data_IF_222710149996
#
_entry.id   IF_222710149996
#
_cell.length_a   1.000
_cell.length_b   1.000
_cell.length_c   1.000
_cell.angle_alpha   90.00
_cell.angle_beta   90.00
_cell.angle_gamma   90.00
#
_symmetry.space_group_name_H-M   'P 1'
#
loop_
_entity.id
_entity.type
_entity.pdbx_description
1 polymer ?
#
# COMPACT_ATOMS: atom_id res chain seq x y z
N UNK A 1 49.57 11.75 3.33
CA UNK A 1 49.73 11.42 4.56
C UNK A 1 48.12 10.59 4.74
N UNK A 2 48.23 9.40 5.44
CA UNK A 2 47.10 8.21 5.80
C UNK A 2 46.78 8.99 7.29
N UNK A 3 45.54 8.74 7.14
CA UNK A 3 45.23 9.04 8.80
C UNK A 3 43.88 7.63 8.69
N UNK A 4 44.16 6.52 9.27
CA UNK A 4 42.99 5.96 9.50
C UNK A 4 42.40 6.13 10.41
N UNK A 5 41.09 5.65 10.82
CA UNK A 5 40.39 5.68 11.97
C UNK A 5 39.69 4.37 12.56
N UNK A 6 39.77 3.86 13.60
CA UNK A 6 39.65 2.50 14.30
C UNK A 6 38.19 2.63 14.18
N UNK A 7 37.47 1.25 14.85
CA UNK A 7 36.70 1.32 14.77
C UNK A 7 37.02 0.73 16.40
N UNK A 8 35.88 0.94 17.56
CA UNK A 8 35.47 0.43 18.69
C UNK A 8 34.12 -0.30 18.42
N UNK A 9 34.25 -1.46 18.96
CA UNK A 9 33.39 -2.26 19.71
C UNK A 9 33.57 -2.22 20.92
N UNK A 10 32.43 -2.42 22.07
CA UNK A 10 32.18 -2.95 23.12
C UNK A 10 31.11 -2.44 23.95
N UNK A 11 30.46 -3.01 24.86
CA UNK A 11 29.85 -4.14 24.61
C UNK A 11 28.36 -4.66 25.46
N UNK A 12 27.27 -5.50 24.87
CA UNK A 12 26.33 -5.83 25.63
C UNK A 12 26.83 -6.58 27.18
N UNK A 13 26.18 -5.77 27.95
CA UNK A 13 26.12 -6.23 29.17
C UNK A 13 24.31 -6.82 29.66
N UNK A 14 24.95 -8.57 30.30
CA UNK A 14 23.91 -8.85 30.77
C UNK A 14 23.53 -9.00 31.96
N UNK A 15 22.83 -8.83 33.19
CA UNK A 15 22.35 -8.93 33.90
C UNK A 15 20.83 -9.45 34.54
N UNK A 16 21.05 -10.73 34.89
CA UNK A 16 19.80 -11.40 35.66
C UNK A 16 19.69 -11.30 37.17
N UNK A 17 18.53 -11.84 38.06
CA UNK A 17 18.29 -12.18 39.41
C UNK A 17 18.12 -10.92 40.27
N UNK A 18 17.12 -10.70 40.98
CA UNK A 18 17.15 -11.37 42.37
C UNK A 18 15.35 -11.34 42.94
N UNK A 19 14.60 -12.06 43.53
CA UNK A 19 13.18 -12.17 44.11
C UNK A 19 13.69 -12.16 45.52
N UNK A 20 12.79 -11.32 46.18
CA UNK A 20 12.19 -12.15 47.28
C UNK A 20 10.75 -11.81 47.83
N UNK A 21 10.02 -12.67 48.22
CA UNK A 21 8.69 -12.90 49.08
C UNK A 21 8.71 -11.36 49.93
N UNK A 22 7.18 -11.60 50.38
CA UNK A 22 6.44 -11.25 51.50
C UNK A 22 4.83 -11.39 50.98
N UNK A 23 4.38 -12.65 51.34
CA UNK A 23 3.41 -12.94 52.22
C UNK A 23 2.09 -12.66 52.59
N UNK A 24 1.58 -13.27 51.97
CA UNK A 24 -0.01 -13.63 52.43
C UNK A 24 -0.65 -12.71 53.91
N UNK A 25 -1.90 -12.62 53.91
CA UNK A 25 -2.49 -11.99 54.52
C UNK A 25 -3.61 -10.70 54.19
N UNK A 26 -4.24 -11.40 54.00
CA UNK A 26 -6.25 -10.83 53.88
C UNK A 26 -7.01 -11.62 53.67
N UNK A 27 -7.57 -12.77 54.33
CA UNK A 27 -8.81 -13.86 53.71
C UNK A 27 -8.88 -14.14 55.64
N UNK A 28 -9.69 -14.08 56.18
CA UNK A 28 -11.03 -13.81 57.34
C UNK A 28 -11.17 -13.11 58.53
N UNK A 29 -12.19 -12.57 57.62
CA UNK A 29 -12.70 -11.84 58.70
C UNK A 29 -14.45 -11.53 58.54
N UNK A 30 -15.57 -12.05 58.60
CA UNK A 30 -16.67 -12.13 58.63
C UNK A 30 -17.58 -12.86 57.91
N UNK A 31 -17.69 -14.13 58.85
CA UNK A 31 -18.66 -15.28 59.51
C UNK A 31 -19.47 -14.33 60.11
N UNK A 32 -21.07 -13.84 60.15
CA UNK A 32 -21.61 -14.24 61.26
C UNK A 32 -23.34 -13.31 60.56
N UNK A 33 -24.37 -14.83 59.81
CA UNK A 33 -25.45 -15.44 60.45
C UNK A 33 -26.61 -14.44 59.87
N UNK A 34 -27.71 -14.70 59.32
CA UNK A 34 -27.90 -16.11 59.69
C UNK A 34 -28.95 -16.91 58.86
N UNK A 35 -29.44 -18.44 59.07
CA UNK A 35 -30.22 -18.82 58.82
C UNK A 35 -30.63 -19.29 57.11
N UNK A 36 -31.62 -20.20 56.85
CA UNK A 36 -32.51 -21.06 56.74
C UNK A 36 -32.42 -22.04 55.74
N UNK A 37 -32.66 -23.52 55.65
CA UNK A 37 -32.18 -24.82 55.00
C UNK A 37 -32.63 -25.85 54.04
N UNK A 38 -32.12 -26.36 53.27
CA UNK A 38 -32.91 -27.63 53.07
C UNK A 38 -32.48 -28.17 51.06
N UNK A 39 -32.57 -28.91 50.56
CA UNK A 39 -32.70 -29.79 49.38
C UNK A 39 -32.29 -29.04 47.91
N UNK A 40 -31.41 -29.03 47.45
CA UNK A 40 -31.43 -30.99 46.76
C UNK A 40 -30.15 -30.93 46.53
N UNK A 41 -29.44 -31.93 46.64
CA UNK A 41 -28.80 -32.87 45.79
C UNK A 41 -28.98 -33.92 45.24
N UNK A 42 -27.98 -34.61 44.66
CA UNK A 42 -28.74 -35.67 43.60
C UNK A 42 -28.96 -35.64 42.12
N UNK A 43 -28.58 -35.49 40.95
CA UNK A 43 -29.08 -35.99 40.03
C UNK A 43 -27.13 -35.71 39.33
N UNK A 44 -27.11 -36.94 38.45
CA UNK A 44 -26.53 -36.82 37.23
C UNK A 44 -24.37 -36.53 37.71
N UNK A 45 -23.72 -37.31 38.27
CA UNK A 45 -22.99 -37.82 37.56
C UNK A 45 -22.56 -38.67 35.96
N UNK A 46 -21.98 -38.08 35.64
CA UNK A 46 -21.55 -38.63 33.85
C UNK A 46 -20.62 -37.84 33.97
N UNK A 47 -19.93 -39.21 33.25
CA UNK A 47 -18.06 -38.74 33.08
C UNK A 47 -18.16 -37.63 31.52
N UNK A 48 -17.49 -37.38 31.72
CA UNK A 48 -16.80 -36.42 31.36
C UNK A 48 -15.95 -37.18 30.15
N UNK A 49 -16.55 -36.85 28.87
CA UNK A 49 -15.97 -37.68 27.71
C UNK A 49 -15.02 -36.96 27.19
N UNK A 50 -13.95 -37.35 27.84
CA UNK A 50 -12.67 -37.11 27.24
C UNK A 50 -12.23 -37.65 25.75
N UNK A 51 -11.45 -36.26 24.97
CA UNK A 51 -11.43 -36.62 23.19
C UNK A 51 -12.17 -36.69 22.28
N UNK A 52 -12.31 -35.14 22.14
CA UNK A 52 -12.71 -34.70 20.41
C UNK A 52 -11.55 -34.29 19.99
N UNK A 53 -11.54 -35.18 19.14
CA UNK A 53 -9.57 -34.62 18.42
C UNK A 53 -9.85 -33.01 18.20
N UNK A 54 -9.16 -32.24 18.65
CA UNK A 54 -9.07 -30.65 18.36
C UNK A 54 -8.44 -31.11 16.99
N UNK A 55 -9.59 -30.28 16.53
CA UNK A 55 -9.29 -30.42 14.34
C UNK A 55 -8.15 -29.43 14.37
N UNK A 56 -6.98 -30.13 13.63
CA UNK A 56 -5.68 -29.21 13.39
C UNK A 56 -6.16 -27.97 13.02
N UNK A 57 -5.95 -26.73 13.93
CA UNK A 57 -5.85 -24.97 13.83
C UNK A 57 -4.68 -24.98 12.09
N UNK A 58 -4.73 -25.76 11.47
CA UNK A 58 -3.95 -25.63 10.88
C UNK A 58 -4.01 -24.40 9.70
N UNK A 59 -3.71 -23.20 9.98
CA UNK A 59 -4.06 -22.28 9.14
C UNK A 59 -2.80 -22.54 8.02
N UNK A 60 -4.72 -21.89 6.83
CA UNK A 60 -4.48 -22.77 5.41
C UNK A 60 -3.81 -21.32 4.93
N UNK A 61 -2.84 -21.55 4.12
CA UNK A 61 -1.97 -20.22 3.40
C UNK A 61 -1.90 -20.70 1.72
N UNK A 62 -2.01 -19.53 0.91
CA UNK A 62 -1.81 -19.54 -0.38
C UNK A 62 -0.74 -18.61 -0.89
N UNK A 63 0.36 -18.55 -1.79
CA UNK A 63 1.02 -17.37 -2.42
C UNK A 63 1.18 -17.66 -3.79
N UNK A 64 0.56 -16.16 -4.33
CA UNK A 64 0.93 -15.79 -5.60
C UNK A 64 1.76 -14.80 -5.90
N UNK A 65 2.48 -15.16 -7.39
CA UNK A 65 3.37 -13.65 -7.88
C UNK A 65 2.23 -12.97 -8.55
N UNK A 66 1.92 -11.65 -8.00
CA UNK A 66 1.27 -10.37 -8.78
C UNK A 66 2.50 -10.08 -9.84
N UNK A 67 1.97 -9.96 -10.86
CA UNK A 67 2.43 -9.41 -12.14
C UNK A 67 1.54 -8.60 -12.84
N UNK A 68 2.46 -7.22 -13.51
CA UNK A 68 0.99 -6.63 -14.33
C UNK A 68 2.32 -6.17 -15.68
N UNK A 69 1.42 -6.55 -16.84
CA UNK A 69 1.45 -6.89 -18.14
C UNK A 69 3.19 -7.96 -18.80
N UNK A 70 2.84 -8.44 -17.20
CA UNK A 70 4.39 -9.83 -17.65
C UNK A 70 5.73 -9.17 -16.33
N UNK A 71 5.57 -8.14 -16.12
CA UNK A 71 6.28 -7.79 -15.19
C UNK A 71 5.99 -8.28 -13.42
N UNK A 72 6.80 -8.71 -13.13
CA UNK A 72 6.46 -9.43 -11.18
C UNK A 72 6.95 -7.92 -10.87
N UNK A 73 5.38 -7.63 -9.87
CA UNK A 73 5.72 -6.25 -9.25
C UNK A 73 5.18 -6.35 -7.84
N UNK A 74 5.06 -7.75 -7.54
CA UNK A 74 4.74 -8.37 -6.09
C UNK A 74 4.15 -9.54 -6.01
N UNK A 75 4.01 -9.85 -4.49
CA UNK A 75 3.15 -11.43 -3.94
C UNK A 75 1.63 -10.80 -3.11
N UNK A 76 1.22 -12.38 -3.46
CA UNK A 76 -0.06 -11.74 -2.35
C UNK A 76 0.15 -12.94 -1.71
N UNK A 77 -0.28 -12.68 -0.22
CA UNK A 77 -0.33 -14.05 0.33
C UNK A 77 -1.78 -14.30 0.71
N UNK A 78 -2.99 -14.86 1.28
CA UNK A 78 -4.01 -15.24 1.18
C UNK A 78 -3.84 -16.40 2.79
N UNK A 79 -4.47 -15.87 3.45
CA UNK A 79 -4.54 -16.84 4.85
C UNK A 79 -5.71 -17.02 5.57
N UNK A 80 -5.78 -17.90 6.06
CA UNK A 80 -7.23 -18.49 7.00
C UNK A 80 -6.89 -19.12 7.76
N UNK A 81 -7.00 -18.54 9.20
CA UNK A 81 -7.38 -19.23 10.81
C UNK A 81 -8.76 -19.69 10.67
N UNK A 82 -9.31 -20.76 10.72
CA UNK A 82 -10.82 -21.33 10.82
C UNK A 82 -11.31 -21.01 11.98
N UNK A 83 -10.15 -21.04 13.24
CA UNK A 83 -10.69 -21.11 14.97
C UNK A 83 -11.37 -19.55 15.10
N UNK A 84 -10.80 -18.64 14.28
CA UNK A 84 -10.63 -17.48 14.59
C UNK A 84 -11.75 -16.98 13.46
N UNK A 85 -12.27 -17.37 12.17
CA UNK A 85 -12.80 -17.57 10.93
C UNK A 85 -12.35 -16.07 10.61
N UNK A 86 -10.91 -15.65 10.49
CA UNK A 86 -9.94 -14.84 9.81
C UNK A 86 -10.01 -14.86 8.71
N UNK A 87 -9.94 -14.29 7.85
CA UNK A 87 -9.45 -14.24 6.38
C UNK A 87 -7.88 -12.85 6.33
N UNK A 88 -7.01 -13.26 6.06
CA UNK A 88 -6.41 -12.24 5.96
C UNK A 88 -5.28 -12.25 4.44
N UNK A 89 -5.33 -11.10 3.79
CA UNK A 89 -4.66 -10.75 2.87
C UNK A 89 -3.52 -9.67 2.90
N UNK A 90 -2.76 -10.29 2.62
CA UNK A 90 -1.43 -9.56 2.66
C UNK A 90 -0.49 -9.49 0.91
N UNK A 91 -0.60 -8.00 0.35
CA UNK A 91 -0.38 -7.70 -0.98
C UNK A 91 1.45 -6.90 -0.72
N UNK A 92 2.24 -7.47 -1.12
CA UNK A 92 3.60 -7.11 -1.38
C UNK A 92 3.68 -6.71 -2.64
N UNK A 93 3.97 -5.21 -2.34
CA UNK A 93 4.81 -5.10 -3.50
C UNK A 93 6.31 -4.35 -3.65
N UNK A 94 7.16 -4.91 -4.71
CA UNK A 94 8.62 -4.58 -4.94
C UNK A 94 8.39 -3.52 -5.77
N UNK A 95 9.24 -2.76 -5.72
CA UNK A 95 10.02 -1.79 -7.33
C UNK A 95 11.33 -1.22 -7.05
N UNK A 96 11.89 -1.32 -7.93
CA UNK A 96 13.38 -0.69 -8.47
C UNK A 96 13.12 0.94 -8.99
N UNK A 97 13.82 1.56 -8.14
CA UNK A 97 14.54 3.16 -7.94
C UNK A 97 15.89 3.26 -7.98
N UNK A 98 16.69 3.80 -9.42
CA UNK A 98 18.48 4.01 -9.39
C UNK A 98 19.18 2.88 -8.97
N UNK A 99 18.37 1.75 -9.23
CA UNK A 99 19.48 0.13 -8.63
C UNK A 99 18.80 -0.24 -7.10
N UNK A 100 18.10 0.80 -6.30
CA UNK A 100 17.38 0.46 -5.21
C UNK A 100 16.16 -0.02 -4.99
N UNK A 101 15.87 -1.09 -4.17
CA UNK A 101 14.66 -1.98 -4.36
C UNK A 101 13.80 -1.99 -3.09
N UNK A 102 12.50 -1.24 -3.31
CA UNK A 102 11.94 -0.76 -2.10
C UNK A 102 10.79 -1.75 -2.02
N UNK A 103 10.32 -1.86 -1.06
CA UNK A 103 9.19 -2.84 -0.87
C UNK A 103 7.73 -1.89 0.24
N UNK A 104 6.59 -2.09 -0.88
CA UNK A 104 5.60 -1.51 0.30
C UNK A 104 4.70 -3.05 0.20
N UNK A 105 4.07 -3.32 1.60
CA UNK A 105 3.37 -4.44 2.23
C UNK A 105 1.92 -3.23 3.04
N UNK A 106 0.86 -4.08 2.61
CA UNK A 106 -0.56 -3.52 2.47
C UNK A 106 -0.93 -4.74 3.32
N UNK A 107 -1.86 -4.74 4.26
CA UNK A 107 -2.50 -6.14 4.93
C UNK A 107 -4.06 -5.83 5.40
N UNK A 108 -4.86 -6.21 4.96
CA UNK A 108 -6.00 -6.56 5.52
C UNK A 108 -6.78 -7.52 6.14
N UNK A 109 -7.36 -7.78 7.51
CA UNK A 109 -7.81 -8.76 7.70
C UNK A 109 -9.13 -8.61 7.83
N UNK A 110 -9.84 -9.74 7.72
CA UNK A 110 -11.53 -9.74 7.93
C UNK A 110 -11.88 -10.74 8.32
N UNK A 111 -13.27 -10.40 9.44
CA UNK A 111 -13.78 -12.09 10.27
C UNK A 111 -15.05 -12.21 8.95
N UNK A 112 -14.77 -13.36 8.65
CA UNK A 112 -15.92 -14.04 7.61
C UNK A 112 -17.03 -15.22 8.65
N UNK A 113 -18.52 -14.93 8.38
CA UNK A 113 -19.10 -15.35 8.31
C UNK A 113 -19.11 -17.44 7.70
N UNK A 114 -20.11 -18.38 8.43
CA UNK A 114 -19.75 -19.52 8.01
C UNK A 114 -19.74 -20.13 6.14
N UNK A 115 -20.39 -18.82 5.54
CA UNK A 115 -21.35 -18.93 4.19
C UNK A 115 -19.83 -18.11 4.03
N UNK A 116 -18.82 -17.62 4.26
CA UNK A 116 -17.72 -17.11 3.52
C UNK A 116 -17.91 -15.47 3.42
N UNK A 117 -18.67 -14.80 3.79
CA UNK A 117 -19.15 -13.40 3.79
C UNK A 117 -18.46 -12.56 5.32
N UNK A 118 -18.14 -11.39 4.42
CA UNK A 118 -17.75 -10.12 5.67
C UNK A 118 -18.39 -10.45 6.73
N UNK A 119 -17.98 -10.47 8.29
CA UNK A 119 -19.09 -9.65 9.12
C UNK A 119 -20.07 -9.00 8.93
N UNK A 120 -21.40 -8.54 9.30
CA UNK A 120 -21.73 -7.60 9.15
C UNK A 120 -22.22 -6.78 7.57
N UNK A 121 -21.67 -7.62 6.63
CA UNK A 121 -21.86 -7.34 5.50
C UNK A 121 -22.37 -8.56 4.68
N UNK A 122 -23.07 -8.00 3.46
CA UNK A 122 -23.55 -9.32 1.92
C UNK A 122 -22.44 -9.54 1.28
N UNK A 123 -21.34 -8.96 1.31
CA UNK A 123 -20.11 -9.49 0.28
C UNK A 123 -19.15 -10.39 1.24
N UNK A 124 -18.71 -10.94 -0.06
CA UNK A 124 -17.23 -11.80 0.11
C UNK A 124 -16.28 -11.10 -0.18
N UNK A 125 -15.07 -11.48 0.59
CA UNK A 125 -14.16 -11.18 -0.40
C UNK A 125 -13.30 -11.77 -1.78
N UNK A 126 -12.98 -10.89 -2.79
CA UNK A 126 -12.79 -11.49 -3.91
C UNK A 126 -11.70 -12.61 -4.30
N UNK A 127 -10.73 -12.31 -3.84
CA UNK A 127 -9.20 -13.39 -3.25
C UNK A 127 -9.74 -14.89 -2.72
N UNK A 128 -10.93 -14.26 -1.73
CA UNK A 128 -11.38 -15.51 -0.75
C UNK A 128 -12.49 -16.38 -1.83
N UNK A 129 -13.35 -15.69 -2.39
CA UNK A 129 -14.09 -16.13 -3.27
C UNK A 129 -13.73 -17.27 -4.18
N UNK A 130 -12.63 -16.63 -4.72
CA UNK A 130 -11.76 -17.05 -5.94
C UNK A 130 -10.60 -18.36 -5.36
N UNK A 131 -10.49 -18.56 -4.36
CA UNK A 131 -9.11 -19.10 -3.72
C UNK A 131 -9.81 -20.84 -4.13
N UNK A 132 -11.08 -21.42 -3.45
CA UNK A 132 -10.99 -22.31 -3.11
C UNK A 132 -11.99 -22.80 -4.38
N UNK A 133 -12.47 -23.78 -4.87
CA UNK A 133 -13.05 -24.40 -6.10
C UNK A 133 -13.47 -23.45 -7.30
N UNK A 134 -13.35 -23.78 -8.75
CA UNK A 134 -14.14 -22.87 -9.36
C UNK A 134 -15.57 -22.57 -9.07
N UNK A 135 -15.76 -21.00 -8.54
CA UNK A 135 -17.20 -20.71 -8.22
C UNK A 135 -17.87 -21.06 -9.05
N UNK A 136 -19.30 -21.36 -8.54
CA UNK A 136 -20.38 -21.63 -9.38
C UNK A 136 -20.63 -21.15 -10.17
N UNK A 137 -21.53 -21.17 -11.42
CA UNK A 137 -22.02 -19.92 -12.25
C UNK A 137 -23.22 -18.97 -11.52
N UNK A 138 -22.94 -17.80 -11.74
CA UNK A 138 -24.03 -16.66 -11.16
C UNK A 138 -23.28 -15.63 -10.92
N UNK A 139 -23.66 -14.35 -10.23
CA UNK A 139 -23.28 -13.67 -9.38
C UNK A 139 -23.27 -13.33 -8.05
N UNK A 140 -22.27 -12.98 -7.33
CA UNK A 140 -22.44 -12.28 -5.75
C UNK A 140 -21.97 -11.26 -5.60
N UNK A 141 -22.20 -10.92 -4.33
CA UNK A 141 -21.83 -9.31 -4.13
C UNK A 141 -20.30 -9.49 -3.83
N UNK A 142 -19.29 -9.33 -4.46
CA UNK A 142 -17.94 -9.07 -3.87
C UNK A 142 -17.41 -8.17 -3.82
N UNK A 143 -16.14 -7.98 -2.82
CA UNK A 143 -15.58 -7.11 -1.91
C UNK A 143 -13.95 -6.99 -2.59
N UNK A 144 -13.77 -6.11 -2.70
CA UNK A 144 -11.84 -5.84 -3.26
C UNK A 144 -11.52 -5.54 -1.63
N UNK A 145 -10.24 -6.23 -1.45
CA UNK A 145 -10.03 -6.51 -0.19
C UNK A 145 -9.46 -4.93 0.36
N UNK A 146 -8.52 -4.41 -0.69
CA UNK A 146 -7.70 -2.86 0.18
C UNK A 146 -8.40 -1.99 -0.48
N UNK A 147 -9.55 -1.78 -0.91
CA UNK A 147 -10.25 -0.59 -1.21
C UNK A 147 -10.99 -0.68 -0.56
N UNK A 148 -11.81 -1.92 -0.44
CA UNK A 148 -13.37 -2.14 -0.08
C UNK A 148 -14.61 -2.12 -0.79
N UNK A 149 -14.24 -1.46 -2.42
CA UNK A 149 -15.28 -1.50 -3.35
C UNK A 149 -15.96 -2.51 -3.10
N UNK A 150 -17.26 -2.77 -3.31
CA UNK A 150 -18.20 -3.56 -3.36
C UNK A 150 -18.85 -3.81 -4.99
N UNK A 151 -19.58 -4.85 -5.48
CA UNK A 151 -19.90 -4.87 -6.23
C UNK A 151 -20.50 -6.21 -7.11
N UNK A 152 -20.93 -6.75 -8.41
CA UNK A 152 -20.85 -8.02 -8.99
C UNK A 152 -19.73 -8.63 -9.18
N UNK A 153 -19.58 -9.92 -8.87
CA UNK A 153 -18.65 -10.65 -9.21
C UNK A 153 -19.08 -11.91 -9.81
N UNK A 154 -19.38 -12.06 -11.03
CA UNK A 154 -20.12 -13.08 -11.52
C UNK A 154 -19.12 -14.10 -12.29
N UNK A 155 -19.77 -15.59 -12.62
CA UNK A 155 -18.90 -16.20 -13.50
C UNK A 155 -19.58 -16.88 -14.31
N UNK A 156 -19.28 -16.54 -15.40
CA UNK A 156 -20.37 -16.80 -16.90
C UNK A 156 -20.04 -18.40 -17.82
N UNK A 157 -18.79 -18.89 -16.91
CA UNK A 157 -18.10 -20.15 -17.55
C UNK A 157 -17.32 -21.02 -16.88
N UNK A 158 -17.81 -22.22 -16.71
CA UNK A 158 -16.86 -23.24 -15.89
C UNK A 158 -15.98 -24.09 -17.09
N UNK A 159 -15.05 -24.94 -17.65
CA UNK A 159 -14.65 -25.38 -18.57
C UNK A 159 -13.14 -26.03 -17.75
N UNK A 160 -13.03 -27.39 -17.95
CA UNK A 160 -11.45 -28.10 -17.54
C UNK A 160 -10.92 -27.72 -16.34
N UNK A 161 -11.47 -26.83 -15.24
CA UNK A 161 -10.91 -26.27 -14.04
C UNK A 161 -10.55 -24.88 -14.19
N UNK A 162 -11.06 -24.61 -15.54
CA UNK A 162 -11.09 -22.78 -15.39
C UNK A 162 -12.34 -22.18 -15.32
N UNK A 163 -12.40 -20.86 -15.24
CA UNK A 163 -13.23 -19.94 -14.86
C UNK A 163 -13.48 -18.72 -15.21
N UNK A 164 -14.04 -18.82 -16.17
CA UNK A 164 -14.69 -17.45 -16.74
C UNK A 164 -15.41 -16.34 -16.44
N UNK A 165 -15.09 -14.97 -16.28
CA UNK A 165 -16.41 -13.94 -15.93
C UNK A 165 -15.89 -12.96 -15.09
N UNK A 166 -16.79 -12.28 -14.75
CA UNK A 166 -16.41 -10.72 -14.73
C UNK A 166 -16.11 -10.37 -12.92
N UNK A 167 -15.35 -9.74 -12.33
CA UNK A 167 -15.07 -9.10 -10.78
C UNK A 167 -15.00 -7.22 -11.35
N UNK A 168 -16.23 -6.67 -10.87
CA UNK A 168 -16.35 -5.75 -10.78
C UNK A 168 -16.23 -4.89 -11.93
N UNK A 169 -17.02 -5.63 -13.05
CA UNK A 169 -17.12 -5.09 -14.19
C UNK A 169 -16.17 -5.57 -15.10
N UNK A 170 -14.76 -5.98 -14.74
CA UNK A 170 -13.19 -5.94 -15.42
C UNK A 170 -13.40 -7.95 -15.70
N UNK A 171 -13.27 -8.25 -17.04
CA UNK A 171 -13.32 -9.81 -17.29
C UNK A 171 -12.20 -10.89 -16.51
N UNK A 172 -12.57 -11.88 -15.94
CA UNK A 172 -11.18 -12.69 -15.12
C UNK A 172 -11.08 -14.18 -15.99
N UNK A 173 -10.20 -14.41 -15.98
CA UNK A 173 -10.01 -16.04 -16.00
C UNK A 173 -9.58 -16.53 -14.79
N UNK A 174 -9.49 -17.57 -14.61
CA UNK A 174 -9.12 -18.42 -13.74
C UNK A 174 -9.25 -19.64 -13.79
N UNK A 175 -7.51 -20.24 -13.09
CA UNK A 175 -7.61 -22.10 -13.44
C UNK A 175 -7.04 -22.26 -11.81
N UNK A 176 -7.68 -23.48 -12.03
CA UNK A 176 -7.33 -24.34 -10.57
C UNK A 176 -7.49 -25.48 -10.73
N UNK A 177 -6.33 -26.30 -9.76
CA UNK A 177 -5.38 -27.34 -9.71
C UNK A 177 -6.84 -28.68 -9.13
N UNK A 178 -6.52 -30.01 -9.88
CA UNK A 178 -7.39 -31.15 -9.45
C UNK A 178 -7.90 -30.94 -7.80
N UNK A 179 -7.39 -30.38 -7.33
CA UNK A 179 -7.62 -30.23 -5.81
C UNK A 179 -8.66 -29.24 -5.50
N UNK A 180 -9.02 -28.19 -6.67
CA UNK A 180 -9.56 -26.78 -6.57
C UNK A 180 -9.13 -26.00 -6.24
N UNK A 181 -7.82 -25.85 -5.59
CA UNK A 181 -6.98 -24.63 -5.73
C UNK A 181 -6.77 -23.69 -6.74
N UNK A 182 -6.92 -22.17 -6.81
CA UNK A 182 -6.40 -21.37 -7.36
C UNK A 182 -4.83 -21.54 -7.78
N UNK A 183 -4.93 -22.03 -8.89
CA UNK A 183 -3.21 -21.90 -9.89
C UNK A 183 -2.72 -20.46 -10.50
N UNK A 184 -3.98 -20.31 -11.40
CA UNK A 184 -3.56 -18.78 -11.93
C UNK A 184 -5.33 -17.91 -12.10
N UNK A 185 -4.84 -16.79 -12.11
CA UNK A 185 -6.41 -15.71 -12.02
C UNK A 185 -5.36 -14.22 -13.21
N UNK A 186 -6.27 -14.55 -13.94
CA UNK A 186 -5.81 -12.82 -14.93
C UNK A 186 -7.30 -11.86 -14.59
N UNK A 187 -6.65 -10.86 -14.75
CA UNK A 187 -7.91 -9.67 -14.54
C UNK A 187 -7.75 -8.51 -15.45
N UNK A 188 -7.79 -8.27 -16.60
CA UNK A 188 -7.10 -7.44 -17.49
C UNK A 188 -5.66 -7.45 -17.76
N UNK A 189 -4.88 -6.33 -16.91
CA UNK A 189 -3.83 -6.79 -17.43
C UNK A 189 -2.86 -7.52 -16.57
N UNK A 190 -3.21 -7.64 -15.58
CA UNK A 190 -2.91 -7.99 -14.03
C UNK A 190 -2.85 -10.08 -14.27
N UNK A 191 -2.12 -10.37 -13.66
CA UNK A 191 -1.69 -11.95 -13.71
C UNK A 191 -1.43 -11.63 -12.25
N UNK A 192 -2.07 -13.27 -11.58
CA UNK A 192 -1.27 -14.01 -10.22
C UNK A 192 -1.04 -15.36 -10.73
N UNK A 193 -0.09 -15.94 -10.35
CA UNK A 193 0.20 -17.32 -10.66
C UNK A 193 1.03 -17.50 -8.85
N UNK A 194 0.04 -19.12 -8.91
CA UNK A 194 0.53 -19.78 -7.45
C UNK A 194 1.69 -20.30 -7.18
N UNK A 195 2.55 -19.62 -6.40
CA UNK A 195 4.21 -19.94 -6.15
C UNK A 195 4.21 -20.87 -4.60
N UNK A 196 5.33 -21.69 -4.91
CA UNK A 196 4.79 -22.23 -2.92
C UNK A 196 5.65 -21.65 -1.96
N UNK A 197 5.54 -21.67 -1.12
CA UNK A 197 6.29 -20.92 0.05
C UNK A 197 7.55 -20.97 0.11
N UNK A 198 8.19 -19.51 0.37
CA UNK A 198 9.28 -18.84 0.22
C UNK A 198 9.59 -18.42 -0.98
N UNK A 199 9.33 -18.63 -2.06
CA UNK A 199 9.59 -17.89 -3.05
C UNK A 199 10.16 -16.70 -3.36
N UNK A 200 11.48 -16.85 -3.75
CA UNK A 200 12.10 -14.86 -3.67
C UNK A 200 11.16 -14.58 -5.25
N UNK A 201 10.87 -13.41 -5.30
CA UNK A 201 10.52 -12.34 -6.56
C UNK A 201 12.20 -12.06 -6.29
N UNK A 202 12.62 -11.66 -7.95
CA UNK A 202 13.57 -10.93 -8.29
C UNK A 202 12.82 -9.47 -8.52
N UNK A 203 13.68 -8.38 -8.24
CA UNK A 203 13.28 -7.13 -8.46
C UNK A 203 12.86 -6.85 -9.71
N UNK A 204 12.02 -6.30 -10.00
CA UNK A 204 11.54 -5.42 -10.98
C UNK A 204 12.21 -4.55 -11.50
N UNK A 205 12.26 -4.45 -13.28
CA UNK A 205 13.10 -3.72 -14.07
C UNK A 205 12.69 -2.00 -13.30
N UNK A 206 13.59 -1.40 -13.46
CA UNK A 206 13.48 0.35 -12.86
C UNK A 206 12.63 1.04 -13.85
N UNK A 207 11.01 0.64 -13.92
CA UNK A 207 9.74 1.46 -14.39
C UNK A 207 10.68 3.16 -14.87
N UNK A 208 11.07 3.91 -13.84
CA UNK A 208 10.84 4.93 -13.62
C UNK A 208 12.18 5.66 -14.22
N UNK A 209 13.39 5.15 -14.60
CA UNK A 209 14.68 5.87 -14.65
C UNK A 209 14.63 6.15 -15.78
N UNK A 210 13.95 5.27 -17.05
CA UNK A 210 14.10 5.15 -18.56
C UNK A 210 13.07 6.67 -18.52
N UNK A 211 12.16 6.89 -18.16
CA UNK A 211 11.27 8.63 -18.17
C UNK A 211 10.16 7.90 -19.63
N UNK A 212 9.77 8.85 -20.16
CA UNK A 212 9.21 8.94 -21.57
C UNK A 212 9.50 9.63 -22.51
N UNK A 213 9.77 9.62 -23.70
CA UNK A 213 10.16 10.48 -24.41
C UNK A 213 9.11 11.53 -24.73
N UNK A 214 10.13 12.85 -25.03
CA UNK A 214 9.23 14.06 -24.81
C UNK A 214 9.69 14.69 -26.53
N UNK A 215 8.50 14.33 -27.27
CA UNK A 215 8.47 15.15 -28.82
C UNK A 215 8.68 16.56 -28.85
N UNK A 216 8.88 17.23 -29.85
CA UNK A 216 9.38 18.64 -30.27
C UNK A 216 10.61 18.95 -29.04
N UNK A 217 11.58 20.34 -29.86
CA UNK A 217 12.61 20.20 -29.31
C UNK A 217 12.67 22.05 -27.97
N UNK A 218 11.46 22.88 -28.46
CA UNK A 218 11.12 23.92 -27.50
C UNK A 218 9.80 23.90 -27.22
N UNK A 219 9.67 24.63 -26.13
CA UNK A 219 8.52 25.32 -25.58
C UNK A 219 8.25 24.43 -24.03
N UNK A 220 6.81 24.70 -23.92
CA UNK A 220 6.35 24.36 -22.56
C UNK A 220 5.66 22.45 -22.52
N UNK A 221 5.83 22.33 -21.46
CA UNK A 221 5.48 20.25 -21.56
C UNK A 221 4.45 20.71 -21.77
N UNK A 222 3.28 19.02 -22.24
CA UNK A 222 1.93 19.38 -22.58
C UNK A 222 1.39 17.55 -22.69
N UNK A 223 0.82 17.35 -22.95
CA UNK A 223 0.04 16.24 -23.50
C UNK A 223 -0.46 16.03 -24.51
N UNK A 224 -0.34 14.70 -25.12
CA UNK A 224 -0.75 14.96 -27.06
C UNK A 224 -1.67 13.66 -26.61
N UNK A 225 -3.03 13.10 -27.08
CA UNK A 225 -3.98 14.66 -26.63
C UNK A 225 -4.04 15.27 -25.26
N UNK A 226 -4.26 16.37 -25.51
CA UNK A 226 -5.09 17.14 -23.80
C UNK A 226 -4.63 16.55 -22.70
N UNK A 227 -4.15 16.39 -21.63
CA UNK A 227 -4.80 15.92 -20.40
C UNK A 227 -4.63 17.10 -19.39
N UNK A 228 -5.85 17.17 -19.16
CA UNK A 228 -6.01 18.66 -18.21
C UNK A 228 -5.71 18.04 -16.84
N UNK A 229 -5.22 18.65 -15.94
CA UNK A 229 -4.58 18.62 -14.49
C UNK A 229 -5.28 19.78 -13.65
N UNK A 230 -5.75 19.69 -12.66
CA UNK A 230 -6.19 21.00 -11.79
C UNK A 230 -4.97 21.53 -11.12
N UNK A 231 -5.54 22.90 -11.62
CA UNK A 231 -4.66 23.85 -11.58
C UNK A 231 -4.33 24.53 -10.25
N UNK A 232 -5.60 24.05 -9.26
CA UNK A 232 -5.47 24.82 -8.14
C UNK A 232 -6.64 23.90 -7.52
N UNK A 233 -6.35 22.68 -6.79
CA UNK A 233 -7.35 22.03 -5.71
C UNK A 233 -8.00 23.27 -4.76
N UNK A 234 -9.27 22.95 -4.17
CA UNK A 234 -10.21 23.57 -3.50
C UNK A 234 -9.92 23.62 -2.03
N UNK A 235 -8.68 22.77 -2.12
CA UNK A 235 -8.53 22.29 -0.33
C UNK A 235 -7.15 22.90 0.13
N UNK A 236 -6.56 23.51 -1.09
CA UNK A 236 -4.98 24.18 -0.68
C UNK A 236 -5.32 25.52 -0.51
N UNK A 237 -4.43 25.50 0.70
CA UNK A 237 -4.91 27.33 1.86
C UNK A 237 -4.04 28.19 0.28
N UNK A 238 -4.39 29.60 1.10
CA UNK A 238 -3.12 30.52 0.59
C UNK A 238 -2.21 30.34 1.54
N UNK A 239 -1.36 30.94 0.91
CA UNK A 239 0.09 31.25 1.75
C UNK A 239 1.00 32.21 0.97
N UNK A 240 1.73 32.61 2.02
CA UNK A 240 3.01 34.02 1.34
C UNK A 240 4.25 32.79 0.91
N UNK A 241 4.16 33.65 -0.32
CA UNK A 241 5.60 32.97 -1.44
C UNK A 241 6.97 33.01 -0.61
N UNK A 242 6.77 33.94 0.10
CA UNK A 242 8.64 33.80 0.73
C UNK A 242 8.46 32.69 2.07
N UNK A 243 7.14 32.64 2.83
CA UNK A 243 7.51 31.49 3.86
C UNK A 243 7.51 30.59 3.43
N UNK A 244 6.52 30.27 1.96
CA UNK A 244 6.78 28.64 1.63
C UNK A 244 8.53 28.28 1.13
N UNK A 245 8.74 29.62 0.09
CA UNK A 245 9.88 29.08 -0.40
C UNK A 245 10.97 29.21 0.76
N UNK A 246 10.73 29.52 1.60
CA UNK A 246 11.86 29.38 3.18
C UNK A 246 11.66 27.97 3.54
N UNK A 247 10.40 27.30 3.60
CA UNK A 247 10.38 26.12 4.27
C UNK A 247 10.95 25.02 2.93
N UNK A 248 10.83 25.70 1.90
CA UNK A 248 11.14 24.45 0.69
C UNK A 248 12.97 24.67 0.99
N UNK A 249 13.37 25.92 1.49
CA UNK A 249 15.03 25.78 1.74
C UNK A 249 15.26 25.01 2.99
N UNK A 250 14.35 24.61 3.91
CA UNK A 250 14.51 24.17 5.56
C UNK A 250 14.58 23.20 5.06
N UNK A 251 13.43 22.30 4.45
CA UNK A 251 13.24 20.95 3.85
C UNK A 251 14.40 20.50 2.95
N UNK A 252 15.19 21.59 2.11
CA UNK A 252 16.33 20.39 1.39
C UNK A 252 17.61 20.76 2.23
N UNK A 253 17.58 21.61 3.06
CA UNK A 253 18.44 21.69 3.68
C UNK A 253 18.53 20.30 5.32
N UNK A 254 16.99 19.56 5.70
CA UNK A 254 17.23 18.52 6.23
C UNK A 254 17.89 17.14 5.55
N UNK A 255 17.82 17.42 4.26
CA UNK A 255 18.51 15.82 3.96
C UNK A 255 19.82 16.19 3.45
N UNK A 256 20.28 15.44 4.40
CA UNK A 256 22.33 15.35 4.02
C UNK A 256 21.91 14.57 2.59
N UNK A 257 21.17 13.67 2.66
CA UNK A 257 21.54 12.71 1.16
C UNK A 257 20.40 12.57 0.58
N UNK A 258 20.44 13.13 -0.40
CA UNK A 258 18.81 13.42 -2.03
C UNK A 258 18.98 12.03 -2.98
N UNK A 259 20.01 10.92 -2.70
CA UNK A 259 19.38 9.94 -3.33
C UNK A 259 18.23 9.55 -3.08
N UNK A 260 17.66 8.62 -3.46
CA UNK A 260 16.00 7.91 -3.35
C UNK A 260 16.45 7.06 -1.91
N UNK A 261 15.61 7.14 -0.74
CA UNK A 261 15.82 6.07 0.66
C UNK A 261 14.51 5.64 1.20
N UNK A 262 14.66 5.56 2.50
CA UNK A 262 13.60 4.99 3.29
C UNK A 262 12.53 5.87 3.56
N UNK A 263 12.58 7.31 3.04
CA UNK A 263 11.96 8.53 4.01
C UNK A 263 10.89 8.68 2.72
N UNK A 264 11.30 8.12 1.36
CA UNK A 264 10.47 8.18 0.12
C UNK A 264 9.46 7.63 0.08
N UNK A 265 9.37 6.41 1.02
CA UNK A 265 8.21 5.82 1.83
C UNK A 265 7.35 6.27 2.62
N UNK A 266 7.84 6.89 3.19
CA UNK A 266 7.51 7.43 4.83
C UNK A 266 6.28 8.44 4.13
N UNK A 267 4.64 8.53 4.78
CA UNK A 267 3.53 9.63 4.33
C UNK A 267 3.75 10.83 4.98
N UNK A 268 5.04 11.12 6.09
CA UNK A 268 5.50 12.25 6.36
C UNK A 268 7.00 12.76 5.50
N UNK A 269 7.55 11.69 4.76
CA UNK A 269 8.69 12.05 4.29
C UNK A 269 9.94 11.64 5.62
N UNK A 270 9.93 11.27 6.66
CA UNK A 270 10.58 10.75 7.92
C UNK A 270 11.92 10.09 7.62
N UNK A 271 13.12 10.69 7.82
CA UNK A 271 14.56 10.19 7.36
C UNK A 271 15.97 10.63 7.69
N UNK A 272 17.07 10.61 7.28
CA UNK A 272 18.04 10.85 7.54
C UNK A 272 18.61 11.60 5.64
N UNK A 273 17.83 10.53 4.84
CA UNK A 273 18.41 10.23 3.38
C UNK A 273 16.53 10.11 2.77
N UNK A 274 16.36 10.95 1.79
CA UNK A 274 15.81 11.11 0.79
C UNK A 274 15.09 11.51 -0.17
N UNK A 275 14.63 10.88 -1.86
CA UNK A 275 14.36 12.27 -3.01
C UNK A 275 13.29 12.63 -3.09
N UNK A 276 13.05 12.97 -3.93
CA UNK A 276 11.56 14.06 -4.25
C UNK A 276 11.01 13.76 -3.59
N UNK A 277 10.07 12.89 -3.46
CA UNK A 277 8.92 12.01 -2.85
C UNK A 277 9.02 12.67 -1.49
N UNK A 278 10.48 11.84 -0.37
CA UNK A 278 10.84 12.61 0.77
C UNK A 278 10.60 13.75 0.99
N UNK A 279 11.18 14.68 0.09
CA UNK A 279 10.98 16.35 0.28
C UNK A 279 9.60 16.82 -0.12
N UNK A 280 8.83 16.27 -0.96
CA UNK A 280 7.37 16.45 -1.12
C UNK A 280 6.40 16.44 0.01
N UNK A 281 6.73 15.13 0.43
CA UNK A 281 5.90 14.60 2.00
C UNK A 281 6.64 15.46 3.27
N UNK A 282 7.97 15.82 3.37
CA UNK A 282 8.35 16.24 4.61
C UNK A 282 7.76 17.91 4.29
N UNK A 283 7.89 18.40 3.39
CA UNK A 283 7.13 19.78 3.16
C UNK A 283 5.65 20.22 2.94
N UNK A 284 5.05 18.78 3.08
CA UNK A 284 3.58 18.78 3.25
C UNK A 284 3.27 18.64 4.54
N UNK A 285 3.80 17.93 5.67
CA UNK A 285 3.51 17.35 6.90
C UNK A 285 4.29 19.12 7.70
N UNK A 286 5.07 19.49 7.34
CA UNK A 286 5.75 20.80 7.74
C UNK A 286 4.97 22.16 7.77
N UNK A 287 4.32 21.94 6.72
CA UNK A 287 3.04 23.12 6.21
C UNK A 287 1.65 22.56 6.59
N UNK A 288 1.65 21.28 7.12
CA UNK A 288 0.38 21.34 8.01
C UNK A 288 0.18 21.85 9.27
N UNK A 289 1.69 21.29 9.96
CA UNK A 289 1.82 21.91 10.98
C UNK A 289 2.18 23.56 11.47
N UNK A 290 2.29 23.98 10.21
CA UNK A 290 2.26 25.47 10.56
C UNK A 290 0.25 26.05 9.78
N UNK A 291 -0.52 25.12 10.13
CA UNK A 291 -2.04 25.53 9.15
C UNK A 291 -2.41 25.25 7.98
N UNK A 292 -1.50 25.17 6.71
CA UNK A 292 -1.07 25.71 6.17
C UNK A 292 -1.53 23.91 5.17
N UNK A 293 -2.29 24.14 4.18
CA UNK A 293 -2.79 22.76 2.64
C UNK A 293 -2.18 23.06 1.93
N UNK A 294 -1.20 21.74 1.42
CA UNK A 294 -0.53 22.05 0.19
C UNK A 294 -0.83 20.95 -1.11
N UNK A 295 -0.51 20.96 -1.73
CA UNK A 295 -0.79 19.71 -3.06
C UNK A 295 0.80 19.30 -3.34
N UNK A 296 0.83 17.62 -2.87
CA UNK A 296 1.89 16.92 -3.94
C UNK A 296 1.49 16.89 -5.27
N UNK A 297 2.32 17.40 -5.90
CA UNK A 297 2.16 17.14 -6.80
C UNK A 297 3.17 15.82 -7.65
N UNK A 298 2.54 14.82 -8.49
CA UNK A 298 3.61 13.81 -8.89
C UNK A 298 3.53 14.32 -10.21
N UNK A 299 4.34 14.15 -11.14
CA UNK A 299 4.58 14.64 -12.46
C UNK A 299 6.09 13.99 -13.29
N UNK A 300 6.55 14.53 -14.41
CA UNK A 300 7.68 14.67 -14.93
C UNK A 300 8.64 15.57 -14.90
N UNK A 301 9.43 15.31 -15.04
CA UNK A 301 10.72 16.24 -14.96
C UNK A 301 11.54 15.73 -16.23
N UNK A 302 11.54 17.00 -17.86
CA UNK A 302 12.16 16.89 -18.46
C UNK A 302 13.55 17.69 -18.59
N UNK A 303 14.71 17.45 -18.35
CA UNK A 303 15.86 18.15 -18.16
C UNK A 303 16.74 18.19 -19.54
N UNK A 304 17.05 19.30 -20.03
CA UNK A 304 17.40 18.93 -21.67
C UNK A 304 16.63 18.93 -22.57
N UNK A 305 17.27 17.89 -23.88
CA UNK A 305 16.72 17.22 -25.01
C UNK A 305 16.32 15.88 -24.16
N UNK A 306 16.49 15.75 -23.14
CA UNK A 306 16.23 13.77 -22.38
C UNK A 306 14.70 13.73 -22.19
N UNK A 307 14.88 12.47 -21.78
CA UNK A 307 13.21 12.14 -21.84
C UNK A 307 12.70 12.60 -20.58
N UNK A 308 11.54 13.38 -20.24
CA UNK A 308 10.57 13.31 -19.52
C UNK A 308 10.70 11.87 -18.07
N UNK A 309 11.21 12.34 -16.46
CA UNK A 309 10.98 11.03 -16.29
C UNK A 309 10.12 11.46 -14.82
N UNK A 310 9.48 10.45 -14.13
CA UNK A 310 8.86 11.26 -13.23
C UNK A 310 9.46 11.53 -11.94
N UNK A 311 9.12 12.82 -11.15
CA UNK A 311 9.31 13.61 -10.33
C UNK A 311 8.51 14.00 -9.52
N UNK A 312 8.54 14.96 -8.10
CA UNK A 312 7.50 15.01 -7.40
C UNK A 312 7.90 16.51 -6.53
N UNK A 313 6.88 17.41 -6.36
CA UNK A 313 7.27 18.46 -5.92
C UNK A 313 5.47 18.84 -5.27
N UNK A 314 6.15 20.36 -4.71
CA UNK A 314 5.00 20.64 -4.32
C UNK A 314 4.07 22.31 -4.35
N UNK A 315 2.29 22.06 -4.55
CA UNK A 315 1.87 23.39 -5.04
C UNK A 315 1.45 24.42 -4.25
N UNK A 316 1.58 25.48 -3.72
CA UNK A 316 0.76 26.35 -2.54
C UNK A 316 0.14 27.22 -3.59
N UNK A 317 -1.30 27.46 -2.70
CA UNK A 317 -1.98 28.17 -3.11
C UNK A 317 -1.45 29.96 -2.52
N UNK A 318 -1.60 30.66 -3.17
CA UNK A 318 -1.43 32.02 -3.19
C UNK A 318 -2.32 33.32 -2.94
N UNK A 319 -2.47 34.38 -2.05
CA UNK A 319 -3.34 35.17 -1.43
C UNK A 319 -4.28 35.84 -2.76
N UNK A 320 -3.68 35.43 -3.94
CA UNK A 320 -4.56 36.21 -4.99
C UNK A 320 -5.05 35.40 -5.81
N UNK A 321 -5.68 34.26 -5.55
CA UNK A 321 -6.25 33.17 -6.25
C UNK A 321 -5.26 32.23 -6.98
N UNK A 322 -3.75 32.98 -7.31
CA UNK A 322 -2.61 31.79 -8.15
C UNK A 322 -2.04 30.46 -7.46
N UNK A 323 -1.48 30.27 -7.83
CA UNK A 323 -0.16 28.82 -7.21
C UNK A 323 0.97 29.05 -7.23
N UNK A 324 1.78 28.71 -6.50
CA UNK A 324 3.32 28.71 -7.08
C UNK A 324 3.71 27.17 -6.50
N UNK A 325 4.36 26.77 -7.64
CA UNK A 325 5.37 25.28 -7.57
C UNK A 325 6.64 25.54 -7.26
N UNK A 326 6.73 24.54 -6.01
CA UNK A 326 8.41 24.36 -5.68
C UNK A 326 9.10 23.17 -5.46
N UNK A 327 9.84 23.03 -6.00
CA UNK A 327 10.80 21.70 -5.51
C UNK A 327 11.92 21.63 -4.76
N UNK A 328 11.00 21.16 -3.09
CA UNK A 328 12.07 21.52 -2.21
C UNK A 328 13.36 20.20 -2.43
N UNK A 329 13.48 19.61 -3.18
CA UNK A 329 14.68 18.87 -3.55
C UNK A 329 15.41 19.16 -4.35
N UNK A 330 15.11 19.93 -5.61
CA UNK A 330 16.54 20.46 -6.32
C UNK A 330 16.82 22.27 -5.63
N UNK A 331 15.66 22.95 -5.59
CA UNK A 331 15.80 24.38 -5.02
C UNK A 331 15.68 25.11 -6.24
N UNK A 332 15.67 24.19 -7.36
CA UNK A 332 15.59 24.95 -9.02
C UNK A 332 13.97 25.62 -9.26
N UNK A 333 14.03 26.57 -10.46
CA UNK A 333 12.69 27.10 -10.40
C UNK A 333 12.00 25.91 -11.14
N UNK A 334 10.05 25.61 -10.84
CA UNK A 334 9.85 24.49 -11.64
C UNK A 334 8.91 25.08 -12.32
N UNK A 335 9.49 25.00 -13.43
CA UNK A 335 9.05 25.77 -14.81
C UNK A 335 7.84 24.95 -16.05
N UNK A 336 6.95 25.11 -16.88
CA UNK A 336 6.60 24.74 -17.75
C UNK A 336 7.51 23.78 -18.93
N UNK A 337 8.83 24.92 -18.74
CA UNK A 337 9.04 24.18 -19.96
C UNK A 337 10.29 22.77 -19.14
N UNK A 338 10.17 22.78 -18.11
CA UNK A 338 10.70 21.02 -17.73
C UNK A 338 9.81 20.79 -16.80
N UNK A 339 8.90 21.51 -16.29
CA UNK A 339 7.88 20.20 -15.33
C UNK A 339 6.73 20.59 -15.92
N UNK A 340 6.05 18.96 -16.09
CA UNK A 340 4.98 18.84 -16.60
C UNK A 340 4.28 18.21 -15.01
N UNK A 341 3.28 18.35 -14.45
CA UNK A 341 2.45 17.65 -13.60
C UNK A 341 1.57 16.81 -14.01
N UNK A 342 1.56 15.90 -13.42
CA UNK A 342 0.33 14.51 -13.92
C UNK A 342 -0.90 14.30 -13.40
N UNK A 343 -0.59 14.14 -12.00
CA UNK A 343 -1.50 14.68 -10.88
C UNK A 343 -1.34 15.42 -10.07
N UNK A 344 -2.57 15.98 -8.98
CA UNK A 344 -2.13 15.99 -8.12
C UNK A 344 -3.06 15.60 -6.73
N UNK A 345 -2.17 15.44 -5.47
CA UNK A 345 -2.84 14.65 -4.38
C UNK A 345 -2.96 15.54 -2.38
N UNK A 346 -4.21 15.10 -2.50
CA UNK A 346 -3.68 15.59 -0.69
C UNK A 346 -2.59 14.62 -0.21
N UNK A 347 -1.73 15.80 1.10
CA UNK A 347 -0.60 15.00 1.22
C UNK A 347 -1.15 13.74 2.29
N UNK A 348 -0.80 12.17 2.23
CA UNK A 348 -1.33 11.35 2.93
C UNK A 348 -2.03 10.54 2.22
N UNK A 349 -2.91 10.61 1.17
CA UNK A 349 -4.23 10.25 0.09
C UNK A 349 -3.29 9.49 -0.71
N UNK A 350 -4.36 8.05 -1.20
CA UNK A 350 -3.59 7.73 -2.32
C UNK A 350 -3.12 8.11 -3.57
N UNK A 351 -2.14 8.31 -3.97
CA UNK A 351 -2.27 8.89 -5.57
C UNK A 351 -2.36 7.75 -6.64
N UNK A 352 -3.80 7.78 -6.57
CA UNK A 352 -4.40 6.51 -7.97
C UNK A 352 -4.12 7.02 -9.02
N UNK A 353 -4.90 8.56 -9.38
CA UNK A 353 -4.77 9.07 -10.20
C UNK A 353 -3.21 9.09 -11.19
N UNK A 354 -2.54 9.51 -10.05
CA UNK A 354 -0.31 9.55 -10.70
C UNK A 354 -0.48 8.39 -11.27
N UNK A 355 -0.18 6.98 -10.62
CA UNK A 355 -0.71 5.95 -11.15
C UNK A 355 -1.00 5.62 -12.19
N UNK A 356 -2.16 5.89 -12.36
CA UNK A 356 -3.45 5.34 -13.66
C UNK A 356 -2.66 6.19 -14.77
N UNK A 357 -2.46 7.62 -14.72
CA UNK A 357 -2.04 8.43 -15.76
C UNK A 357 -0.58 8.48 -16.14
N UNK A 358 0.01 7.57 -14.95
CA UNK A 358 1.52 6.79 -15.47
C UNK A 358 1.59 5.61 -16.43
N UNK A 359 0.77 4.88 -16.30
CA UNK A 359 0.28 3.78 -16.67
C UNK A 359 -0.16 4.19 -18.14
N UNK A 360 -0.87 4.97 -18.40
CA UNK A 360 -1.66 5.22 -19.88
C UNK A 360 -0.36 5.70 -20.60
N UNK A 361 0.72 6.89 -20.23
CA UNK A 361 1.46 7.43 -20.82
C UNK A 361 2.38 6.45 -21.74
N UNK A 362 2.81 5.39 -20.45
CA UNK A 362 3.51 3.89 -20.72
C UNK A 362 2.31 2.99 -21.81
N UNK A 363 1.23 3.07 -22.04
CA UNK A 363 0.28 2.60 -23.02
C UNK A 363 0.78 3.38 -24.17
N UNK A 364 0.94 4.28 -24.38
CA UNK A 364 1.19 5.53 -25.51
C UNK A 364 -0.46 6.19 -25.90
N UNK A 365 -1.21 5.82 -25.02
CA UNK A 365 -2.42 6.96 -25.01
C UNK A 365 -2.21 8.15 -25.02
N UNK A 366 -1.20 9.06 -24.21
CA UNK A 366 -0.66 9.88 -24.34
C UNK A 366 0.59 10.05 -24.65
N UNK A 367 0.72 11.44 -25.34
CA UNK A 367 2.36 11.75 -25.14
C UNK A 367 2.73 12.82 -24.54
N UNK A 368 4.50 12.69 -24.17
CA UNK A 368 4.56 13.90 -23.80
C UNK A 368 5.03 14.82 -25.21
N UNK A 369 4.88 15.90 -24.98
CA UNK A 369 5.42 16.94 -26.58
C UNK A 369 5.42 18.36 -25.99
N UNK A 370 6.11 19.31 -26.65
CA UNK A 370 6.57 20.61 -26.33
C UNK A 370 5.46 21.71 -27.41
N UNK A 371 5.22 22.37 -26.75
CA UNK A 371 4.33 23.42 -26.94
C UNK A 371 5.02 23.54 -28.57
N UNK A 372 4.44 24.65 -30.11
CA UNK A 372 5.27 24.51 -30.70
C UNK A 372 5.58 26.22 -30.41
#
# INVERSE_FOLDING_TARGET
MTKERRYLLAPMGDRSHTVPRIVARFLNRALRGLQAPLLSALLLSLPARAGAPSAPSVSEEARFVFSWKGIPLGTVTLAFAPGARRFTYTSRHVHTRSGHVGQRTREVALVLTPDGHVEGRASVPQSWWLWRGPPAPGCVTGREELSGREGPHCVTAVRDGAVEGTMLGQPFTARYDARGRLQGLEVGESRFTGVAAGTRLRPPPDLFVEGVPVEGTRGALGFAPPWPVVRRPSWVTDWRADEARALAAEVHAAFAEKAPGAADWSDTGEGEGGACLAHAARFAARAAARGQRVALVQGLLAVDAGPARPHAWVRVGLAGGGTLDLDPTSLDPVLPGTHLPLALAEPGAPAVEAGERWLALLRGEHRVVRAR
#
